data_IF_475803772624
#
_entry.id   IF_475803772624
#
_cell.length_a   1.000
_cell.length_b   1.000
_cell.length_c   1.000
_cell.angle_alpha   90.00
_cell.angle_beta   90.00
_cell.angle_gamma   90.00
#
_symmetry.space_group_name_H-M   'P 1'
#
loop_
_entity.id
_entity.type
_entity.pdbx_description
1 polymer ?
#
# COMPACT_ATOMS: atom_id res chain seq x y z
N UNK A 1 17.96 -35.42 -5.19
CA UNK A 1 16.96 -35.65 -5.87
C UNK A 1 16.16 -34.83 -5.34
N UNK A 2 15.73 -33.10 -4.63
CA UNK A 2 14.57 -32.81 -4.39
C UNK A 2 13.91 -32.75 -5.54
N UNK A 3 12.61 -33.69 -5.20
CA UNK A 3 11.56 -33.94 -5.17
C UNK A 3 10.49 -32.33 -5.20
N UNK A 4 10.38 -31.34 -6.27
CA UNK A 4 9.68 -30.43 -5.99
C UNK A 4 8.57 -30.88 -5.58
N UNK A 5 7.79 -30.42 -4.34
CA UNK A 5 6.33 -30.41 -4.39
C UNK A 5 5.37 -29.49 -5.20
N UNK A 6 4.99 -30.16 -5.91
CA UNK A 6 4.43 -28.73 -7.03
C UNK A 6 3.34 -28.80 -5.98
N UNK A 7 2.98 -27.29 -5.44
CA UNK A 7 1.92 -27.07 -5.39
C UNK A 7 0.84 -26.65 -6.58
N UNK A 8 -0.14 -27.76 -5.90
CA UNK A 8 -1.68 -27.94 -6.73
C UNK A 8 -1.91 -26.67 -7.13
N UNK A 9 -1.92 -26.10 -8.72
CA UNK A 9 -2.43 -24.93 -9.19
C UNK A 9 -4.11 -24.64 -8.17
N UNK A 10 -3.36 -23.31 -7.15
CA UNK A 10 -3.86 -23.10 -6.25
C UNK A 10 -5.22 -21.83 -6.92
N UNK A 11 -4.62 -21.72 -7.88
CA UNK A 11 -5.82 -20.80 -8.93
C UNK A 11 -5.57 -21.40 -10.48
N UNK A 12 -6.72 -22.42 -10.45
CA UNK A 12 -6.79 -23.31 -11.80
C UNK A 12 -6.99 -22.49 -13.25
N UNK A 13 -8.30 -21.34 -12.80
CA UNK A 13 -8.86 -21.01 -13.58
C UNK A 13 -8.59 -19.11 -13.55
N UNK A 14 -8.19 -18.72 -12.82
CA UNK A 14 -7.48 -17.41 -12.75
C UNK A 14 -6.27 -17.40 -13.84
N UNK A 15 -6.38 -16.41 -14.90
CA UNK A 15 -5.00 -15.96 -16.50
C UNK A 15 -3.95 -15.72 -15.49
N UNK A 16 -4.20 -14.43 -14.11
CA UNK A 16 -2.62 -13.97 -13.52
C UNK A 16 -3.26 -14.00 -12.19
N UNK A 17 -2.28 -14.30 -11.07
CA UNK A 17 -3.10 -14.11 -9.80
C UNK A 17 -1.61 -13.85 -8.81
N UNK A 18 -1.97 -13.20 -7.86
CA UNK A 18 -0.36 -13.57 -6.53
C UNK A 18 -1.45 -13.09 -5.26
N UNK A 19 -0.52 -13.51 -4.45
CA UNK A 19 -0.49 -13.53 -3.07
C UNK A 19 0.72 -13.22 -2.37
N UNK A 20 0.37 -11.68 -1.67
CA UNK A 20 1.50 -11.68 -0.44
C UNK A 20 1.31 -10.84 0.52
N UNK A 21 2.47 -11.23 1.22
CA UNK A 21 2.02 -10.03 2.60
C UNK A 21 2.41 -8.53 2.40
N UNK A 22 1.56 -7.82 3.26
CA UNK A 22 1.55 -6.22 2.86
C UNK A 22 3.08 -5.40 2.79
N UNK A 23 2.71 -5.85 4.63
CA UNK A 23 4.28 -5.16 5.18
C UNK A 23 5.35 -5.73 4.79
N UNK A 24 5.87 -6.81 4.07
CA UNK A 24 7.55 -6.97 3.69
C UNK A 24 7.41 -6.89 2.36
N UNK A 25 5.94 -7.06 1.47
CA UNK A 25 6.02 -7.44 0.13
C UNK A 25 6.59 -9.06 -0.23
N UNK A 26 6.25 -9.59 0.31
CA UNK A 26 6.94 -10.89 0.31
C UNK A 26 6.20 -12.13 -0.69
N UNK A 27 6.20 -12.47 -1.99
CA UNK A 27 5.19 -13.23 -2.20
C UNK A 27 5.14 -14.43 -2.16
N UNK A 28 3.53 -15.17 -1.67
CA UNK A 28 3.68 -16.21 -1.59
C UNK A 28 2.93 -17.08 -2.14
N UNK A 29 2.37 -16.59 -3.13
CA UNK A 29 2.02 -17.44 -4.51
C UNK A 29 1.97 -16.94 -5.69
N UNK A 30 2.36 -17.07 -6.80
CA UNK A 30 1.92 -16.40 -8.03
C UNK A 30 2.02 -17.23 -9.42
N UNK A 31 0.99 -16.57 -10.48
CA UNK A 31 1.04 -17.19 -11.44
C UNK A 31 0.54 -16.04 -12.70
N UNK A 32 1.87 -15.78 -13.93
CA UNK A 32 1.65 -15.11 -14.40
C UNK A 32 1.55 -13.26 -14.17
N UNK A 33 2.34 -13.18 -12.95
CA UNK A 33 1.63 -11.88 -12.18
C UNK A 33 2.51 -10.72 -12.86
N UNK A 34 3.41 -10.57 -13.76
CA UNK A 34 3.72 -10.02 -15.12
C UNK A 34 3.14 -10.04 -16.75
N UNK A 35 1.92 -10.38 -16.59
CA UNK A 35 0.86 -10.38 -17.60
C UNK A 35 0.28 -9.25 -17.56
N UNK A 36 0.23 -8.45 -18.98
CA UNK A 36 -0.63 -7.27 -19.30
C UNK A 36 -2.02 -7.73 -19.19
N UNK A 37 -2.73 -7.24 -18.01
CA UNK A 37 -4.10 -7.31 -18.20
C UNK A 37 -5.06 -5.98 -18.86
N UNK A 38 -6.40 -5.94 -18.44
CA UNK A 38 -7.36 -5.01 -18.50
C UNK A 38 -7.45 -5.49 -16.83
N UNK A 39 -7.12 -4.60 -16.16
CA UNK A 39 -7.87 -4.16 -14.66
C UNK A 39 -9.17 -4.12 -15.09
N UNK A 40 -10.09 -3.41 -15.42
CA UNK A 40 -11.91 -3.50 -14.86
C UNK A 40 -11.49 -2.33 -14.33
N UNK A 41 -12.33 -2.06 -12.81
CA UNK A 41 -12.85 -1.69 -12.14
C UNK A 41 -11.28 -1.76 -10.92
N UNK A 42 -10.72 -2.24 -11.30
CA UNK A 42 -9.66 -2.42 -10.19
C UNK A 42 -8.92 -1.27 -10.73
N UNK A 43 -9.13 -0.29 -11.54
CA UNK A 43 -8.47 0.82 -12.03
C UNK A 43 -8.47 1.56 -10.69
N UNK A 44 -9.46 1.77 -10.27
CA UNK A 44 -10.25 2.60 -8.81
C UNK A 44 -9.00 2.45 -7.36
N UNK A 45 -8.50 1.34 -7.61
CA UNK A 45 -7.69 0.80 -6.23
C UNK A 45 -6.68 2.26 -6.35
N UNK A 46 -6.32 2.67 -7.71
CA UNK A 46 -5.38 4.00 -7.95
C UNK A 46 -6.30 5.64 -7.86
N UNK A 47 -6.77 5.09 -7.81
CA UNK A 47 -8.26 6.53 -8.02
C UNK A 47 -8.57 6.82 -6.55
N UNK A 48 -8.99 5.61 -5.81
CA UNK A 48 -8.82 5.49 -4.12
C UNK A 48 -7.62 6.24 -3.35
N UNK A 49 -6.00 5.49 -3.91
CA UNK A 49 -5.05 5.95 -3.32
C UNK A 49 -4.49 7.33 -3.86
N UNK A 50 -4.73 7.95 -5.05
CA UNK A 50 -4.56 9.54 -4.90
C UNK A 50 -5.91 10.21 -4.45
N UNK A 51 -6.40 9.53 -4.00
CA UNK A 51 -7.65 10.57 -3.25
C UNK A 51 -7.16 10.50 -1.89
N UNK A 52 -7.00 9.50 -1.34
CA UNK A 52 -6.22 8.99 0.20
C UNK A 52 -4.62 10.48 0.30
N UNK A 53 -4.32 10.09 -0.50
CA UNK A 53 -3.03 10.89 -0.56
C UNK A 53 -3.26 12.46 -0.52
N UNK A 54 -4.33 12.99 -1.33
CA UNK A 54 -4.94 13.66 -1.71
C UNK A 54 -5.75 14.55 -0.07
N UNK A 55 -6.00 13.69 0.71
CA UNK A 55 -6.39 13.68 1.97
C UNK A 55 -5.35 13.96 3.08
N UNK A 56 -4.80 13.11 2.87
CA UNK A 56 -3.53 13.30 3.76
C UNK A 56 -2.27 14.25 3.91
N UNK A 57 -2.77 14.88 2.71
CA UNK A 57 -1.66 15.92 2.61
C UNK A 57 -2.56 17.37 2.85
N UNK A 58 -3.77 17.31 2.94
CA UNK A 58 -4.98 18.26 3.75
C UNK A 58 -5.15 19.08 1.73
N UNK A 59 -5.37 18.59 0.77
CA UNK A 59 -5.64 19.46 -0.50
C UNK A 59 -6.79 19.00 -0.53
N UNK A 60 -7.60 18.15 -0.40
CA UNK A 60 -8.94 18.05 0.23
C UNK A 60 -9.36 17.41 1.13
N UNK A 61 -10.90 18.01 1.50
CA UNK A 61 -11.45 17.49 3.08
C UNK A 61 -12.49 16.39 2.22
N UNK A 62 -12.74 15.56 3.61
CA UNK A 62 -14.06 15.17 3.64
C UNK A 62 -15.40 15.42 2.92
N UNK A 63 -15.88 16.60 3.34
CA UNK A 63 -16.73 17.18 3.79
C UNK A 63 -16.94 18.56 2.74
N UNK A 64 -15.85 18.79 1.83
CA UNK A 64 -15.50 19.16 0.22
C UNK A 64 -16.61 18.43 -0.83
N UNK A 65 -17.31 19.91 -1.07
CA UNK A 65 -18.57 19.55 -1.81
C UNK A 65 -18.00 19.57 -3.54
N UNK A 66 -17.77 18.45 -3.96
CA UNK A 66 -17.61 18.52 -5.24
C UNK A 66 -18.21 18.57 -6.56
N UNK A 67 -18.36 19.77 -7.18
CA UNK A 67 -19.70 20.06 -7.90
C UNK A 67 -19.57 19.17 -9.31
N UNK A 68 -20.68 17.85 -9.83
CA UNK A 68 -20.80 17.46 -10.67
C UNK A 68 -20.58 17.39 -11.85
N UNK A 69 -19.58 17.12 -13.08
CA UNK A 69 -19.50 17.70 -14.21
C UNK A 69 -20.70 17.20 -14.89
N UNK A 70 -21.15 17.46 -16.15
CA UNK A 70 -21.45 16.76 -17.28
C UNK A 70 -21.01 15.05 -17.98
N UNK A 71 -19.73 15.42 -17.46
CA UNK A 71 -18.63 13.97 -18.15
C UNK A 71 -19.08 13.40 -17.01
N UNK A 72 -19.11 13.81 -15.79
CA UNK A 72 -19.12 12.55 -14.90
C UNK A 72 -20.57 12.10 -14.96
N UNK A 73 -21.57 12.99 -14.72
CA UNK A 73 -22.77 12.46 -14.19
C UNK A 73 -23.37 11.68 -15.97
N UNK A 74 -22.41 11.41 -16.70
CA UNK A 74 -22.91 11.05 -18.46
C UNK A 74 -22.06 9.77 -18.29
N UNK A 75 -21.43 8.92 -17.70
CA UNK A 75 -20.85 8.10 -17.40
C UNK A 75 -21.94 7.03 -17.18
N UNK A 76 -21.48 5.64 -18.16
CA UNK A 76 -21.66 4.22 -18.21
C UNK A 76 -21.31 3.56 -16.78
N UNK A 77 -22.25 2.37 -16.88
CA UNK A 77 -21.72 1.40 -15.76
C UNK A 77 -22.23 1.41 -14.71
N UNK A 78 -21.58 0.76 -13.50
CA UNK A 78 -22.35 1.21 -12.02
C UNK A 78 -21.95 2.70 -11.76
N UNK A 79 -23.10 3.56 -11.24
CA UNK A 79 -23.10 4.81 -10.79
C UNK A 79 -23.38 5.22 -8.99
N UNK A 80 -23.45 6.08 -8.90
CA UNK A 80 -24.03 6.90 -7.50
C UNK A 80 -25.55 7.69 -8.19
N UNK A 81 -25.35 8.08 -9.41
CA UNK A 81 -26.31 8.19 -10.40
C UNK A 81 -26.62 10.12 -9.94
N UNK A 82 -25.36 10.61 -9.71
CA UNK A 82 -24.98 12.10 -9.37
C UNK A 82 -25.34 12.85 -10.48
N UNK A 83 -26.67 13.90 -10.21
CA UNK A 83 -26.75 14.73 -11.56
C UNK A 83 -25.60 15.47 -11.88
N UNK A 84 -25.71 16.12 -12.92
CA UNK A 84 -24.68 17.08 -13.30
C UNK A 84 -24.99 18.54 -13.19
N UNK A 85 -24.24 19.41 -12.51
CA UNK A 85 -24.08 20.56 -11.55
C UNK A 85 -24.31 19.96 -10.08
N UNK A 86 -25.25 19.31 -9.71
CA UNK A 86 -25.05 19.39 -8.45
C UNK A 86 -24.28 19.02 -7.32
N UNK A 87 -23.81 19.25 -6.09
CA UNK A 87 -23.20 19.15 -5.55
C UNK A 87 -22.71 17.66 -4.11
N UNK A 88 -21.84 16.70 -4.25
CA UNK A 88 -21.01 15.58 -3.88
C UNK A 88 -19.84 15.82 -2.88
N UNK A 89 -20.22 15.38 -1.62
CA UNK A 89 -18.78 15.48 -1.00
C UNK A 89 -18.39 14.41 -1.26
N UNK A 90 -17.02 14.80 -0.96
CA UNK A 90 -15.65 13.44 -1.04
C UNK A 90 -16.21 12.39 -0.32
N UNK A 91 -16.60 12.41 0.91
CA UNK A 91 -16.52 10.88 1.69
C UNK A 91 -17.93 10.39 0.62
N UNK A 92 -18.97 10.78 0.61
CA UNK A 92 -19.57 10.18 -0.46
C UNK A 92 -19.41 9.88 -1.55
N UNK A 93 -18.26 10.65 -2.49
CA UNK A 93 -17.79 9.95 -3.37
C UNK A 93 -16.60 8.98 -3.25
N UNK A 94 -16.39 8.51 -2.14
CA UNK A 94 -15.17 7.58 -1.75
C UNK A 94 -15.89 6.39 -1.21
N UNK A 95 -17.24 6.74 -0.30
CA UNK A 95 -18.30 5.78 -0.35
C UNK A 95 -19.17 4.79 -2.03
N UNK A 96 -19.16 5.70 -2.74
CA UNK A 96 -19.53 5.14 -3.78
C UNK A 96 -18.46 4.48 -4.74
N UNK A 97 -17.19 5.22 -4.86
CA UNK A 97 -16.20 4.36 -5.55
C UNK A 97 -15.94 3.15 -4.70
N UNK A 98 -15.67 3.20 -3.61
CA UNK A 98 -15.43 1.57 -2.70
C UNK A 98 -16.61 0.79 -2.59
N UNK A 99 -17.55 1.19 -2.48
CA UNK A 99 -18.91 0.15 -2.41
C UNK A 99 -19.17 -0.06 -3.49
N UNK A 100 -19.76 0.48 -4.18
CA UNK A 100 -21.13 0.35 -5.13
C UNK A 100 -19.76 0.20 -6.82
N UNK A 101 -18.70 0.59 -6.60
CA UNK A 101 -17.66 0.56 -7.96
C UNK A 101 -18.37 1.89 -9.00
N UNK A 102 -18.70 3.08 -8.46
CA UNK A 102 -19.27 3.78 -9.24
C UNK A 102 -18.63 5.04 -10.23
N UNK A 103 -18.86 4.76 -11.36
CA UNK A 103 -17.65 5.27 -12.27
C UNK A 103 -18.10 6.88 -12.24
N UNK A 104 -19.14 7.50 -12.12
CA UNK A 104 -19.81 8.93 -12.25
C UNK A 104 -18.56 9.41 -11.05
N UNK A 105 -18.59 9.12 -9.51
CA UNK A 105 -17.95 9.33 -8.30
C UNK A 105 -16.67 9.49 -8.73
N UNK A 106 -15.72 7.82 -9.71
CA UNK A 106 -14.78 8.49 -9.65
C UNK A 106 -14.28 9.30 -11.17
N UNK A 107 -14.81 9.79 -12.06
CA UNK A 107 -14.79 11.14 -12.36
C UNK A 107 -14.62 12.48 -12.28
N UNK A 108 -15.64 12.17 -11.25
CA UNK A 108 -16.03 13.28 -10.38
C UNK A 108 -14.94 13.96 -9.41
N UNK A 109 -13.91 12.46 -8.56
CA UNK A 109 -13.15 13.19 -7.66
C UNK A 109 -11.99 13.58 -8.79
N UNK A 110 -11.42 12.15 -9.67
CA UNK A 110 -10.34 13.00 -10.89
C UNK A 110 -9.98 13.81 -10.99
N UNK A 111 -11.47 14.96 -12.04
CA UNK A 111 -11.79 15.95 -12.24
C UNK A 111 -10.92 16.64 -10.84
N UNK A 112 -11.87 16.36 -9.95
CA UNK A 112 -11.69 17.58 -8.48
C UNK A 112 -10.60 17.36 -8.35
N UNK A 113 -9.69 16.35 -8.04
CA UNK A 113 -8.39 16.28 -7.57
C UNK A 113 -6.80 16.68 -8.41
N UNK A 114 -7.96 16.48 -9.94
CA UNK A 114 -6.94 16.96 -10.77
C UNK A 114 -6.74 17.97 -11.55
N UNK A 115 -8.16 18.89 -11.19
CA UNK A 115 -8.79 20.02 -11.83
C UNK A 115 -8.96 19.60 -13.27
N UNK A 116 -8.80 18.19 -14.28
CA UNK A 116 -9.21 17.89 -15.46
C UNK A 116 -9.12 16.50 -15.23
N UNK A 117 -9.68 15.33 -16.01
CA UNK A 117 -9.38 14.64 -16.12
C UNK A 117 -8.05 13.62 -16.65
N UNK A 118 -7.61 14.17 -17.92
CA UNK A 118 -6.09 13.93 -18.32
C UNK A 118 -5.19 14.40 -17.38
N UNK A 119 -5.49 15.31 -16.89
CA UNK A 119 -4.33 15.89 -15.62
C UNK A 119 -4.12 14.62 -14.66
N UNK A 120 -5.17 14.46 -14.11
CA UNK A 120 -5.61 12.98 -13.26
C UNK A 120 -5.12 12.00 -13.14
N UNK A 121 -5.33 11.33 -14.94
CA UNK A 121 -4.72 10.36 -15.53
C UNK A 121 -2.98 10.03 -15.46
N UNK A 122 -2.93 11.67 -15.70
CA UNK A 122 -1.45 12.08 -15.84
C UNK A 122 -0.68 11.75 -14.71
N UNK A 123 -1.48 11.98 -13.16
CA UNK A 123 -1.11 11.51 -12.39
C UNK A 123 -0.93 10.26 -12.18
N UNK A 124 -2.29 9.53 -12.01
CA UNK A 124 -2.20 7.86 -11.90
C UNK A 124 -1.00 7.50 -12.22
N UNK A 125 -0.48 7.87 -13.40
CA UNK A 125 0.45 7.05 -14.68
C UNK A 125 2.06 7.36 -13.42
N UNK A 126 2.12 8.75 -13.12
CA UNK A 126 3.17 9.22 -12.34
C UNK A 126 3.67 8.37 -11.41
N UNK A 127 2.42 7.99 -10.42
CA UNK A 127 2.63 7.58 -9.49
C UNK A 127 2.48 6.39 -9.50
N UNK A 128 1.58 5.82 -10.40
CA UNK A 128 2.52 4.08 -10.76
C UNK A 128 3.77 3.98 -10.85
N UNK A 129 4.43 5.18 -11.94
CA UNK A 129 6.02 5.11 -12.18
C UNK A 129 6.76 4.53 -10.92
N UNK A 130 6.36 6.00 -10.01
CA UNK A 130 7.12 6.05 -8.45
C UNK A 130 6.77 4.80 -7.41
N UNK A 131 5.77 4.52 -7.82
CA UNK A 131 5.62 3.01 -7.12
C UNK A 131 6.22 1.85 -7.74
N UNK A 132 7.08 1.77 -8.50
CA UNK A 132 8.01 1.06 -9.32
C UNK A 132 6.82 -0.10 -10.45
N UNK A 133 5.72 0.36 -11.16
CA UNK A 133 4.46 -0.48 -11.39
C UNK A 133 5.24 -0.26 -13.30
N UNK A 134 6.39 -1.26 -13.72
CA UNK A 134 6.44 -1.52 -14.94
C UNK A 134 5.61 -1.60 -16.26
N UNK A 135 4.67 -2.12 -15.98
CA UNK A 135 3.69 -2.90 -17.09
C UNK A 135 2.51 -1.85 -16.75
N UNK A 136 1.98 -0.99 -16.37
CA UNK A 136 1.18 -0.16 -16.12
C UNK A 136 0.49 1.02 -16.69
N UNK A 137 -0.27 0.88 -17.28
CA UNK A 137 -0.29 2.49 -18.00
C UNK A 137 -2.15 2.48 -18.11
N UNK A 138 -2.85 3.84 -17.11
CA UNK A 138 -3.68 4.33 -16.98
C UNK A 138 -4.61 5.10 -18.61
N UNK A 139 -5.69 5.19 -18.49
CA UNK A 139 -6.00 6.11 -20.05
C UNK A 139 -7.58 6.41 -19.75
N UNK A 140 -8.10 5.70 -18.27
CA UNK A 140 -9.31 6.87 -17.20
C UNK A 140 -9.10 5.91 -15.77
N UNK A 141 -10.18 6.94 -15.06
CA UNK A 141 -9.89 6.54 -13.43
C UNK A 141 -11.14 5.50 -13.00
N UNK A 142 -11.80 4.74 -13.87
CA UNK A 142 -12.74 4.28 -13.83
C UNK A 142 -12.36 2.80 -14.01
N UNK A 143 -12.04 1.95 -15.22
CA UNK A 143 -11.44 1.18 -15.87
C UNK A 143 -12.43 0.43 -16.51
N UNK A 144 -13.18 1.27 -17.61
CA UNK A 144 -13.50 0.90 -18.70
C UNK A 144 -12.60 0.60 -19.73
N UNK A 145 -13.16 -0.55 -20.39
CA UNK A 145 -12.60 -0.93 -21.72
C UNK A 145 -12.15 0.21 -22.36
N UNK A 146 -10.60 0.64 -22.53
CA UNK A 146 -10.04 1.20 -23.90
C UNK A 146 -8.70 0.84 -23.97
N UNK A 147 -8.51 1.37 -25.23
CA UNK A 147 -7.47 1.18 -25.75
C UNK A 147 -5.99 1.51 -25.05
N UNK A 148 -4.60 0.48 -24.96
CA UNK A 148 -3.73 0.94 -23.97
C UNK A 148 -4.10 1.26 -22.28
N UNK A 149 -5.42 0.53 -21.56
CA UNK A 149 -5.86 0.57 -20.84
C UNK A 149 -5.53 -0.73 -19.81
N UNK A 150 -3.98 -0.85 -19.35
CA UNK A 150 -3.52 -2.36 -19.01
C UNK A 150 -2.84 -2.04 -17.78
N UNK A 151 -2.82 -3.16 -16.89
CA UNK A 151 -2.11 -3.61 -15.30
C UNK A 151 -1.42 -5.06 -15.64
N UNK A 152 -0.63 -5.58 -14.69
CA UNK A 152 -0.42 -6.26 -14.20
C UNK A 152 -0.46 -7.03 -13.03
N UNK A 153 -0.56 -8.00 -12.19
CA UNK A 153 -1.19 -8.65 -11.03
C UNK A 153 -0.27 -7.84 -10.07
N UNK A 154 0.92 -8.13 -10.57
CA UNK A 154 2.24 -7.08 -9.61
C UNK A 154 1.94 -6.39 -9.24
N UNK A 155 1.93 -5.14 -10.32
CA UNK A 155 1.98 -3.52 -10.75
C UNK A 155 0.87 -3.49 -9.62
N UNK A 156 -1.08 -3.99 -9.43
CA UNK A 156 -1.57 -3.69 -8.95
C UNK A 156 -1.04 -4.14 -7.07
N UNK A 157 -0.87 -5.16 -6.95
CA UNK A 157 -0.01 -5.22 -5.46
C UNK A 157 0.33 -3.84 -4.76
N UNK A 158 1.63 -3.45 -5.96
CA UNK A 158 2.29 -2.48 -5.11
C UNK A 158 1.15 -1.02 -5.33
N UNK A 159 0.36 -1.04 -5.69
CA UNK A 159 -0.99 0.00 -6.13
C UNK A 159 -1.45 -0.08 -4.88
N UNK A 160 -2.00 -1.61 -4.27
CA UNK A 160 -2.74 -2.07 -3.18
C UNK A 160 -1.93 -1.96 -2.31
N UNK A 161 -0.52 -2.33 -1.74
CA UNK A 161 -0.38 -2.14 -0.72
C UNK A 161 0.44 -0.84 -0.51
N UNK A 162 0.46 0.27 -0.94
CA UNK A 162 0.89 1.51 -1.20
C UNK A 162 -1.06 2.24 -0.63
N UNK A 163 -1.94 1.87 -1.26
CA UNK A 163 -3.30 2.30 -0.55
C UNK A 163 -3.49 1.82 0.87
N UNK A 164 -2.99 0.37 1.14
CA UNK A 164 -3.71 -0.26 2.74
C UNK A 164 -2.56 0.58 3.58
N UNK A 165 -1.26 1.57 3.24
CA UNK A 165 -0.86 2.42 4.11
C UNK A 165 -1.70 3.28 4.43
N UNK A 166 -2.84 4.25 3.67
CA UNK A 166 -3.70 4.65 4.25
C UNK A 166 -4.86 4.10 5.22
N UNK A 167 -4.50 3.65 6.08
CA UNK A 167 -6.01 2.56 6.82
C UNK A 167 -7.19 2.92 6.57
N UNK A 168 -7.40 4.29 6.52
CA UNK A 168 -8.61 4.93 6.92
C UNK A 168 -9.42 4.50 5.44
N UNK A 169 -9.13 3.91 4.52
CA UNK A 169 -9.75 3.54 3.23
C UNK A 169 -10.73 2.08 3.58
N UNK A 170 -10.05 1.39 4.91
CA UNK A 170 -10.58 0.02 5.02
C UNK A 170 -12.06 0.46 5.85
N UNK A 171 -12.32 1.60 6.22
CA UNK A 171 -13.37 2.19 6.86
C UNK A 171 -14.53 2.41 5.83
N UNK A 172 -14.11 2.38 4.68
CA UNK A 172 -14.73 2.64 3.07
C UNK A 172 -14.79 1.02 3.25
N UNK A 173 -14.09 0.28 2.36
CA UNK A 173 -13.91 -1.01 1.57
C UNK A 173 -14.79 -2.06 2.32
N UNK A 174 -14.85 -1.82 3.85
CA UNK A 174 -15.24 -2.81 4.36
C UNK A 174 -16.68 -2.80 4.57
N UNK A 175 -17.42 -1.98 4.08
CA UNK A 175 -18.48 -1.39 4.35
C UNK A 175 -19.46 -2.84 3.48
N UNK A 176 -20.70 -3.29 3.90
CA UNK A 176 -20.99 -4.34 2.80
C UNK A 176 -22.05 -3.45 1.94
N UNK A 177 -22.98 -2.60 2.81
CA UNK A 177 -23.84 -1.42 2.49
C UNK A 177 -24.35 -0.77 3.04
N UNK A 178 -24.68 0.08 2.60
CA UNK A 178 -24.87 1.75 3.10
C UNK A 178 -26.05 2.72 2.38
N UNK A 179 -26.25 3.39 2.88
CA UNK A 179 -27.56 4.78 2.64
C UNK A 179 -26.73 5.99 2.18
N UNK A 180 -26.69 6.43 1.09
CA UNK A 180 -26.13 7.75 0.91
C UNK A 180 -26.86 8.64 -0.11
N UNK A 181 -26.86 9.47 0.04
CA UNK A 181 -27.88 11.07 -0.39
C UNK A 181 -27.41 11.56 -1.71
N UNK A 182 -27.15 11.34 -2.97
CA UNK A 182 -27.03 11.82 -4.32
C UNK A 182 -27.75 13.24 -4.51
N UNK A 183 -27.72 14.45 -5.20
CA UNK A 183 -28.99 15.08 -5.74
C UNK A 183 -30.24 15.12 -5.38
N UNK A 184 -30.42 14.98 -3.78
CA UNK A 184 -31.68 15.15 -3.32
C UNK A 184 -32.29 13.99 -3.01
N UNK A 185 -31.77 12.54 -3.47
CA UNK A 185 -32.20 11.18 -4.05
C UNK A 185 -31.43 10.28 -2.71
N UNK A 186 -32.16 9.33 -2.17
CA UNK A 186 -31.25 8.06 -1.14
C UNK A 186 -30.79 7.29 -2.00
N UNK A 187 -29.93 6.75 -2.09
CA UNK A 187 -29.32 5.73 -3.47
C UNK A 187 -28.55 4.43 -1.86
N UNK A 188 -28.76 3.03 -2.11
CA UNK A 188 -28.81 1.84 -1.48
C UNK A 188 -27.27 1.48 -2.35
N UNK A 189 -26.05 1.79 -1.37
CA UNK A 189 -25.09 0.87 -1.93
C UNK A 189 -24.89 -0.45 -1.66
N UNK A 190 -24.37 -1.17 -2.18
CA UNK A 190 -24.16 -2.59 -1.98
C UNK A 190 -22.73 -2.79 -2.02
N UNK A 191 -21.63 -3.71 -1.23
CA UNK A 191 -20.08 -3.99 -2.12
C UNK A 191 -20.23 -4.99 -3.01
N UNK A 192 -19.80 -4.78 -3.91
CA UNK A 192 -19.55 -5.36 -5.17
C UNK A 192 -18.50 -6.63 -4.58
N UNK A 193 -17.82 -6.58 -3.83
CA UNK A 193 -16.95 -7.35 -3.12
C UNK A 193 -17.77 -8.11 -2.11
N UNK A 194 -18.22 -9.30 -2.07
CA UNK A 194 -19.62 -10.30 -0.91
C UNK A 194 -18.71 -10.82 0.04
N UNK A 195 -17.38 -10.67 -0.32
CA UNK A 195 -16.92 -11.34 0.78
C UNK A 195 -16.47 -10.79 1.67
N UNK A 196 -16.60 -8.95 1.95
CA UNK A 196 -17.08 -8.13 2.98
C UNK A 196 -17.81 -8.29 4.33
N UNK A 197 -18.75 -9.33 3.96
CA UNK A 197 -19.80 -10.03 4.72
C UNK A 197 -19.88 -11.28 5.09
N UNK A 198 -19.58 -12.13 3.77
CA UNK A 198 -19.18 -13.94 4.10
C UNK A 198 -18.10 -14.18 4.60
N UNK A 199 -16.57 -13.43 4.29
CA UNK A 199 -15.70 -14.29 4.98
C UNK A 199 -15.09 -13.57 6.26
N UNK A 200 -15.29 -14.03 7.03
CA UNK A 200 -14.39 -12.97 8.36
C UNK A 200 -13.40 -12.74 8.01
N UNK A 201 -12.69 -11.29 8.18
CA UNK A 201 -11.46 -11.12 8.30
C UNK A 201 -11.18 -10.30 6.98
N UNK A 202 -11.94 -10.51 5.92
CA UNK A 202 -12.05 -9.63 4.60
C UNK A 202 -12.46 -7.88 5.13
N UNK A 203 -11.45 -7.02 4.55
CA UNK A 203 -11.90 -5.92 4.57
C UNK A 203 -11.99 -4.72 3.52
N UNK A 204 -11.48 -6.09 2.61
CA UNK A 204 -11.18 -4.59 1.01
C UNK A 204 -11.05 -5.63 -0.28
N UNK A 205 -10.77 -5.16 -1.08
CA UNK A 205 -10.83 -4.20 -1.35
C UNK A 205 -11.30 -3.43 -2.75
N UNK A 206 -11.11 -4.38 -4.12
CA UNK A 206 -11.92 -4.03 -4.96
C UNK A 206 -12.02 -5.25 -5.90
N UNK A 207 -13.29 -5.17 -6.98
CA UNK A 207 -13.99 -5.92 -7.68
C UNK A 207 -13.49 -5.21 -9.29
N UNK A 208 -13.16 -6.18 -10.28
CA UNK A 208 -13.58 -5.66 -11.39
C UNK A 208 -14.10 -6.72 -12.43
N UNK A 209 -14.70 -6.52 -13.26
CA UNK A 209 -15.27 -7.17 -14.21
C UNK A 209 -15.50 -5.78 -15.79
N UNK A 210 -15.33 -6.89 -16.55
CA UNK A 210 -15.60 -6.19 -17.92
C UNK A 210 -15.61 -7.26 -19.05
N UNK A 211 -15.99 -7.59 -20.26
CA UNK A 211 -16.09 -8.93 -21.04
C UNK A 211 -14.26 -8.99 -21.78
N UNK A 212 -13.64 -7.79 -21.65
CA UNK A 212 -12.12 -8.09 -22.25
C UNK A 212 -11.64 -8.63 -20.73
N UNK A 213 -11.68 -7.93 -19.68
CA UNK A 213 -11.16 -8.50 -18.35
C UNK A 213 -11.27 -9.75 -17.74
N UNK A 214 -12.46 -10.81 -18.05
CA UNK A 214 -13.08 -11.39 -16.84
C UNK A 214 -13.33 -10.98 -15.46
N UNK A 215 -13.93 -11.93 -14.78
CA UNK A 215 -13.74 -11.41 -13.23
C UNK A 215 -12.37 -11.26 -12.63
N UNK A 216 -12.78 -10.35 -12.17
CA UNK A 216 -11.23 -9.49 -11.86
C UNK A 216 -11.82 -9.38 -9.89
N UNK A 217 -10.35 -9.60 -8.74
CA UNK A 217 -10.83 -9.47 -7.56
C UNK A 217 -9.14 -8.73 -7.13
N UNK A 218 -8.95 -7.89 -6.29
CA UNK A 218 -8.29 -7.64 -5.52
C UNK A 218 -8.83 -7.76 -4.07
N UNK A 219 -8.33 -8.40 -3.04
CA UNK A 219 -9.10 -8.54 -1.38
C UNK A 219 -7.76 -8.87 -0.33
N UNK A 220 -8.06 -8.34 0.39
CA UNK A 220 -7.30 -8.31 1.74
C UNK A 220 -7.51 -8.70 2.86
N UNK A 221 -7.17 -9.05 3.62
CA UNK A 221 -7.55 -9.59 4.83
C UNK A 221 -6.52 -9.28 5.78
N UNK A 222 -6.56 -9.25 7.29
CA UNK A 222 -6.09 -8.95 8.19
C UNK A 222 -6.14 -9.81 9.37
N UNK A 223 -5.03 -11.03 9.97
CA UNK A 223 -5.46 -12.15 11.06
C UNK A 223 -3.95 -12.08 11.85
N UNK A 224 -4.05 -12.08 13.22
CA UNK A 224 -3.33 -12.20 13.65
C UNK A 224 -1.75 -11.24 13.59
N UNK A 225 -1.96 -9.59 13.06
CA UNK A 225 -1.22 -8.76 12.70
C UNK A 225 -0.67 -8.99 11.32
N UNK A 226 -0.68 -10.38 10.44
CA UNK A 226 -0.33 -10.49 9.12
C UNK A 226 -1.47 -9.92 8.23
N UNK A 227 -1.16 -8.72 7.25
CA UNK A 227 -2.29 -8.65 6.46
C UNK A 227 -1.88 -8.99 5.25
N UNK A 228 -2.48 -10.16 4.51
CA UNK A 228 -2.46 -10.60 3.03
C UNK A 228 -3.31 -10.04 1.90
N UNK A 229 -2.87 -9.74 0.86
CA UNK A 229 -3.04 -9.30 -0.01
C UNK A 229 -3.17 -10.37 -1.41
N UNK A 230 -4.67 -10.58 -1.58
CA UNK A 230 -4.57 -11.74 -3.21
C UNK A 230 -5.22 -11.08 -4.22
N UNK A 231 -4.70 -11.42 -5.48
CA UNK A 231 -4.96 -10.50 -6.28
C UNK A 231 -5.12 -11.59 -7.59
N UNK A 232 -6.78 -11.60 -7.63
CA UNK A 232 -7.05 -12.38 -9.31
C UNK A 232 -7.76 -11.88 -10.22
N UNK A 233 -7.24 -12.22 -11.56
CA UNK A 233 -7.40 -11.70 -12.77
C UNK A 233 -7.69 -12.63 -13.84
N UNK A 234 -8.92 -12.09 -14.86
CA UNK A 234 -9.44 -13.20 -15.78
C UNK A 234 -10.16 -14.87 -15.54
N UNK A 235 -10.41 -14.28 -14.62
CA UNK A 235 -11.41 -15.43 -14.32
C UNK A 235 -13.12 -15.57 -14.82
N UNK A 236 -13.17 -16.68 -15.16
CA UNK A 236 -14.49 -17.14 -16.28
C UNK A 236 -15.86 -16.84 -15.70
N UNK A 237 -15.65 -17.46 -13.89
CA UNK A 237 -16.50 -16.94 -13.45
C UNK A 237 -17.09 -15.95 -11.91
N UNK A 238 -17.99 -15.54 -11.52
CA UNK A 238 -17.87 -14.96 -10.17
C UNK A 238 -17.44 -15.70 -8.97
N UNK A 239 -18.06 -16.99 -9.22
CA UNK A 239 -17.62 -18.20 -8.04
C UNK A 239 -16.33 -18.46 -8.27
N UNK A 240 -15.63 -18.93 -9.42
CA UNK A 240 -14.28 -18.77 -9.51
C UNK A 240 -13.07 -18.05 -8.88
N UNK A 241 -13.55 -16.57 -9.31
CA UNK A 241 -12.55 -15.54 -8.32
C UNK A 241 -13.28 -15.38 -7.27
N UNK A 242 -14.15 -15.87 -6.63
CA UNK A 242 -14.44 -16.07 -5.21
C UNK A 242 -14.27 -16.70 -4.38
N UNK A 243 -13.92 -17.75 -4.75
CA UNK A 243 -13.15 -19.15 -4.73
C UNK A 243 -11.85 -18.94 -4.66
N UNK A 244 -11.49 -19.15 -5.92
CA UNK A 244 -10.09 -18.78 -5.75
C UNK A 244 -8.79 -17.50 -4.75
N UNK A 245 -9.73 -16.64 -4.68
CA UNK A 245 -9.44 -15.49 -3.97
C UNK A 245 -9.21 -16.13 -2.42
N UNK A 246 -10.42 -16.42 -2.04
CA UNK A 246 -10.44 -17.66 -0.38
C UNK A 246 -9.38 -18.44 -0.35
N UNK A 247 -9.22 -19.42 -1.57
CA UNK A 247 -8.20 -20.41 -1.49
C UNK A 247 -6.58 -19.80 -1.44
N UNK A 248 -6.26 -18.53 -1.93
CA UNK A 248 -5.24 -18.09 -1.91
C UNK A 248 -4.62 -17.57 -0.12
N UNK A 249 -6.15 -16.84 0.00
CA UNK A 249 -5.93 -16.13 1.29
C UNK A 249 -5.81 -17.72 2.55
N UNK A 250 -6.51 -18.68 2.40
CA UNK A 250 -5.91 -20.01 3.30
C UNK A 250 -4.97 -20.49 3.22
N UNK A 251 -4.42 -21.01 2.13
CA UNK A 251 -3.26 -21.20 1.59
C UNK A 251 -2.31 -20.30 2.66
N UNK A 252 -2.30 -18.98 2.01
CA UNK A 252 -1.31 -17.81 3.18
C UNK A 252 -1.22 -18.22 4.60
N UNK A 253 -2.27 -17.80 5.34
CA UNK A 253 -2.55 -18.17 6.27
C UNK A 253 -2.14 -19.93 6.99
N UNK A 254 -2.45 -20.09 6.02
CA UNK A 254 -2.30 -21.65 6.66
C UNK A 254 -0.49 -22.04 6.23
N UNK A 255 0.12 -21.57 5.50
CA UNK A 255 1.38 -21.72 5.52
C UNK A 255 3.01 -21.04 6.36
N UNK A 256 2.32 -19.50 5.92
CA UNK A 256 2.89 -18.73 6.49
C UNK A 256 2.69 -18.27 7.77
N UNK A 257 3.18 -17.26 8.88
CA UNK A 257 3.00 -16.48 9.63
C UNK A 257 4.40 -15.56 9.60
N UNK A 258 3.91 -14.20 10.61
CA UNK A 258 5.34 -13.84 10.57
C UNK A 258 5.56 -13.59 11.88
N UNK A 259 6.95 -13.39 12.34
CA UNK A 259 7.79 -13.00 13.24
C UNK A 259 8.31 -11.69 13.42
N UNK A 260 7.83 -10.87 14.55
CA UNK A 260 8.62 -9.40 14.55
C UNK A 260 10.18 -10.22 15.16
N UNK A 261 11.06 -9.91 14.52
CA UNK A 261 12.38 -9.95 14.87
C UNK A 261 12.90 -8.79 15.86
N UNK A 262 12.57 -7.66 15.25
CA UNK A 262 13.04 -6.30 16.22
C UNK A 262 11.80 -5.68 16.29
N UNK A 263 11.24 -5.21 17.34
CA UNK A 263 9.99 -4.23 17.96
C UNK A 263 11.06 -2.87 17.79
N UNK A 264 10.16 -1.31 16.84
CA UNK A 264 10.93 -0.41 16.61
C UNK A 264 10.76 0.32 17.78
N UNK A 265 9.56 -0.21 19.04
CA UNK A 265 9.51 0.73 20.08
C UNK A 265 10.74 0.02 20.97
N UNK A 266 11.70 -0.97 21.15
CA UNK A 266 12.36 -1.71 21.96
C UNK A 266 13.84 -1.61 21.51
N UNK A 267 14.19 -1.27 20.00
CA UNK A 267 15.48 -1.04 19.34
C UNK A 267 15.82 0.14 19.19
N UNK A 268 17.09 -0.02 20.27
CA UNK A 268 17.90 1.53 20.64
C UNK A 268 19.61 1.26 20.51
N UNK A 269 19.65 1.89 19.81
CA UNK A 269 21.24 2.24 20.05
C UNK A 269 22.13 3.35 19.69
N UNK A 270 23.40 3.40 19.61
CA UNK A 270 23.88 4.75 20.16
C UNK A 270 24.95 5.22 18.78
N UNK A 271 24.64 5.70 18.24
CA UNK A 271 25.98 6.36 17.38
C UNK A 271 26.79 7.84 17.57
N UNK A 272 28.00 7.98 17.03
CA UNK A 272 28.30 9.31 17.14
C UNK A 272 27.80 10.00 15.88
N UNK A 273 28.33 11.43 16.37
CA UNK A 273 27.75 12.23 15.23
C UNK A 273 28.94 13.59 15.42
N UNK A 274 29.26 14.20 14.36
CA UNK A 274 30.16 14.85 14.20
C UNK A 274 29.51 16.57 14.36
N UNK A 275 30.33 17.43 15.30
CA UNK A 275 29.28 18.10 15.06
C UNK A 275 28.38 18.64 16.18
N UNK A 276 27.86 17.47 16.95
CA UNK A 276 26.84 17.60 17.38
C UNK A 276 27.21 17.83 19.56
N UNK A 277 26.07 18.49 19.99
CA UNK A 277 25.59 18.72 21.18
C UNK A 277 25.59 17.89 21.84
N UNK A 278 25.40 16.66 21.72
CA UNK A 278 25.83 15.50 22.63
C UNK A 278 26.61 14.41 21.70
N UNK A 279 27.66 14.08 21.59
CA UNK A 279 28.90 13.39 21.34
C UNK A 279 28.51 12.08 20.33
N UNK A 280 27.00 11.42 21.46
CA UNK A 280 26.53 10.31 21.30
C UNK A 280 25.25 10.49 21.25
N UNK A 281 24.51 10.08 19.83
CA UNK A 281 23.03 9.99 19.88
C UNK A 281 22.24 8.60 19.80
N UNK A 282 21.02 8.98 19.88
CA UNK A 282 20.33 7.67 19.98
C UNK A 282 20.03 7.41 18.68
N UNK A 283 20.05 6.25 18.13
CA UNK A 283 19.40 6.02 16.50
C UNK A 283 17.83 4.75 16.77
N UNK A 284 17.45 4.73 15.92
CA UNK A 284 16.16 3.85 16.42
C UNK A 284 15.85 3.41 14.89
N UNK A 285 14.83 2.50 15.21
CA UNK A 285 14.44 1.51 13.95
C UNK A 285 13.23 2.45 13.92
N UNK A 286 12.85 2.66 12.30
CA UNK A 286 11.53 3.62 11.77
C UNK A 286 10.49 2.59 11.85
N UNK A 287 10.85 1.27 11.80
CA UNK A 287 9.92 -0.07 11.33
C UNK A 287 9.88 -1.19 12.25
N UNK A 288 9.27 -2.13 12.35
CA UNK A 288 9.33 -3.12 13.00
C UNK A 288 9.89 -3.92 11.44
N UNK A 289 11.11 -4.71 12.45
CA UNK A 289 11.44 -5.74 11.66
C UNK A 289 10.66 -6.89 11.63
N UNK A 290 10.35 -7.17 10.46
CA UNK A 290 9.06 -8.47 10.75
C UNK A 290 9.86 -9.53 9.36
N UNK A 291 9.81 -10.76 10.03
CA UNK A 291 9.69 -11.92 8.73
C UNK A 291 8.68 -12.91 8.54
N UNK A 292 8.65 -12.52 7.10
CA UNK A 292 7.31 -13.62 6.62
C UNK A 292 8.28 -15.20 6.35
N UNK A 293 7.73 -15.98 7.73
CA UNK A 293 8.26 -17.75 7.32
C UNK A 293 7.61 -18.43 6.68
N UNK A 294 7.95 -19.52 6.17
CA UNK A 294 6.99 -20.75 6.37
C UNK A 294 7.21 -21.31 7.84
N UNK A 295 5.78 -21.67 8.43
CA UNK A 295 5.79 -21.94 9.49
C UNK A 295 6.35 -23.64 9.75
N UNK A 296 7.05 -24.10 8.60
CA UNK A 296 7.75 -25.08 8.95
C UNK A 296 9.36 -24.70 9.15
N UNK A 297 9.33 -23.54 9.04
CA UNK A 297 11.02 -22.51 8.78
C UNK A 297 11.09 -21.83 9.98
N UNK A 298 10.30 -22.37 11.17
CA UNK A 298 10.16 -21.24 12.44
C UNK A 298 11.62 -20.73 12.90
N UNK A 299 12.69 -21.86 12.90
CA UNK A 299 14.11 -22.06 13.30
C UNK A 299 14.52 -21.47 12.02
N UNK A 300 14.12 -20.36 11.27
CA UNK A 300 15.64 -19.94 10.16
C UNK A 300 16.07 -18.95 10.48
N UNK A 301 17.80 -19.24 10.59
CA UNK A 301 18.65 -18.50 11.13
C UNK A 301 18.88 -17.50 9.96
N UNK A 302 19.41 -15.71 10.63
CA UNK A 302 19.21 -14.94 10.05
C UNK A 302 20.62 -14.41 10.50
N UNK A 303 21.27 -13.66 9.69
CA UNK A 303 22.48 -12.42 10.23
C UNK A 303 21.98 -11.24 9.79
N UNK A 304 22.06 -10.44 11.16
CA UNK A 304 21.59 -8.64 11.18
C UNK A 304 23.16 -7.95 10.82
N UNK A 305 23.26 -7.12 10.00
CA UNK A 305 24.58 -6.17 10.12
C UNK A 305 23.60 -4.71 10.07
N UNK A 306 24.27 -3.55 10.88
CA UNK A 306 23.84 -2.63 10.72
C UNK A 306 25.21 -1.89 10.29
N UNK A 307 24.23 -0.80 9.33
CA UNK A 307 25.49 0.23 8.84
C UNK A 307 24.69 1.66 8.75
N UNK A 308 25.66 2.16 9.79
CA UNK A 308 25.60 3.82 10.13
C UNK A 308 26.37 4.63 8.81
N UNK A 309 25.44 6.05 8.36
CA UNK A 309 25.77 6.64 7.50
C UNK A 309 26.85 7.68 8.27
N UNK A 310 27.68 8.25 7.96
CA UNK A 310 28.60 9.61 8.85
C UNK A 310 28.17 11.03 8.21
N UNK A 311 27.02 11.40 9.74
CA UNK A 311 26.09 12.22 9.60
C UNK A 311 26.57 13.61 10.46
N UNK A 312 26.22 14.50 10.04
CA UNK A 312 27.15 15.58 11.03
C UNK A 312 25.92 16.53 11.19
N UNK A 313 25.93 17.24 12.56
CA UNK A 313 24.51 17.91 12.83
C UNK A 313 24.49 19.70 12.60
N UNK A 314 23.56 20.12 12.27
CA UNK A 314 22.38 19.68 12.71
C UNK A 314 21.69 18.36 11.73
N UNK A 315 20.78 17.38 12.78
CA UNK A 315 20.19 16.90 11.87
C UNK A 315 18.63 17.09 12.58
N UNK A 316 17.31 16.74 11.60
CA UNK A 316 16.36 16.96 11.77
C UNK A 316 15.71 15.63 12.40
N UNK A 317 14.78 15.27 12.98
CA UNK A 317 14.20 14.09 13.66
C UNK A 317 13.26 13.77 12.53
N UNK A 318 13.82 12.78 12.85
CA UNK A 318 13.11 11.32 11.21
C UNK A 318 14.13 11.41 10.31
N UNK A 319 15.07 12.08 10.06
CA UNK A 319 15.88 11.77 9.36
C UNK A 319 16.43 10.64 9.56
N UNK A 320 16.96 9.62 7.99
CA UNK A 320 17.92 8.35 7.89
C UNK A 320 19.03 8.48 8.18
N UNK A 321 19.66 7.66 9.38
CA UNK A 321 21.00 7.84 9.93
C UNK A 321 21.85 6.70 9.73
N UNK A 322 21.36 5.26 9.04
CA UNK A 322 21.55 4.36 8.52
C UNK A 322 20.97 3.03 7.95
N UNK A 323 21.02 1.74 7.78
CA UNK A 323 20.38 0.73 7.42
C UNK A 323 20.85 -0.08 8.51
N UNK A 324 19.58 -0.88 8.68
CA UNK A 324 19.55 -2.18 9.50
C UNK A 324 19.77 -3.06 8.07
N UNK A 325 20.48 -4.40 7.94
CA UNK A 325 20.55 -5.19 7.20
C UNK A 325 19.91 -6.44 7.31
N UNK A 326 18.85 -7.15 7.00
CA UNK A 326 18.69 -8.18 7.47
C UNK A 326 19.28 -9.90 6.24
N UNK A 327 19.59 -10.43 6.39
CA UNK A 327 20.07 -11.66 5.63
C UNK A 327 19.09 -12.93 6.25
N UNK A 328 18.29 -13.46 5.54
CA UNK A 328 18.32 -14.80 5.63
C UNK A 328 17.91 -15.48 4.52
N UNK A 329 17.52 -16.58 4.11
CA UNK A 329 17.82 -17.30 3.12
C UNK A 329 17.89 -17.12 1.60
N UNK A 330 19.37 -16.29 1.93
CA UNK A 330 19.62 -15.82 0.01
C UNK A 330 18.96 -14.31 -0.21
N UNK A 331 17.71 -13.98 0.62
CA UNK A 331 17.78 -12.70 0.58
C UNK A 331 17.90 -11.62 1.65
N UNK A 332 17.85 -10.44 0.80
CA UNK A 332 18.34 -9.49 1.66
C UNK A 332 17.50 -8.28 2.02
N UNK A 333 17.11 -8.06 3.54
CA UNK A 333 16.09 -7.14 3.71
C UNK A 333 17.12 -5.69 4.29
N UNK A 334 16.27 -4.67 4.02
CA UNK A 334 17.00 -3.56 4.25
C UNK A 334 15.94 -2.40 5.15
N UNK A 335 16.23 -1.89 6.18
CA UNK A 335 15.32 -1.39 7.08
C UNK A 335 15.94 0.20 7.59
N UNK A 336 15.48 1.09 7.40
CA UNK A 336 15.89 2.43 7.66
C UNK A 336 16.24 2.81 9.09
N UNK A 337 17.20 3.03 9.62
CA UNK A 337 17.24 3.64 10.61
C UNK A 337 17.15 5.11 10.98
N UNK A 338 16.68 5.80 12.11
CA UNK A 338 16.27 6.99 11.77
C UNK A 338 16.61 7.79 13.46
N UNK A 339 16.61 8.73 13.44
CA UNK A 339 16.82 9.48 15.08
C UNK A 339 15.19 10.28 15.45
N UNK A 340 14.89 10.14 16.38
CA UNK A 340 13.42 10.52 16.86
C UNK A 340 13.57 12.19 17.20
N UNK A 341 14.53 12.49 17.63
CA UNK A 341 14.66 13.85 17.69
C UNK A 341 15.68 14.89 17.27
N UNK A 342 15.44 16.35 16.99
CA UNK A 342 16.21 17.49 16.21
C UNK A 342 17.91 17.19 17.17
N UNK A 343 18.59 16.82 16.01
CA UNK A 343 19.90 16.92 16.96
C UNK A 343 20.58 18.18 16.50
N UNK A 344 20.56 19.05 17.81
CA UNK A 344 21.20 20.40 17.65
C UNK A 344 22.84 20.36 17.29
N UNK A 345 23.52 21.72 16.72
CA UNK A 345 24.93 21.75 16.15
C UNK A 345 25.24 22.23 17.43
N UNK A 346 27.00 21.87 18.08
CA UNK A 346 27.25 21.76 19.31
C UNK A 346 28.13 23.36 18.84
N UNK A 347 27.89 23.94 19.93
CA UNK A 347 28.60 25.80 19.93
C UNK A 347 29.72 25.54 20.19
N UNK A 348 31.07 26.41 20.35
CA UNK A 348 32.63 26.19 20.39
C UNK A 348 32.97 25.75 22.16
N UNK A 349 31.69 25.89 23.33
CA UNK A 349 32.40 25.94 24.27
C UNK A 349 32.28 23.82 24.57
N UNK A 350 30.76 23.53 23.91
CA UNK A 350 30.36 22.00 24.12
C UNK A 350 31.72 21.43 22.86
N UNK A 351 31.78 22.22 21.57
CA UNK A 351 32.78 21.45 21.37
C UNK A 351 34.44 21.21 21.94
N UNK A 352 34.93 22.60 22.63
CA UNK A 352 36.02 22.65 23.44
C UNK A 352 35.97 21.24 24.93
N UNK A 353 34.63 21.48 25.57
CA UNK A 353 34.27 20.27 26.32
C UNK A 353 34.51 18.85 26.13
N UNK A 354 34.17 18.52 24.58
CA UNK A 354 34.39 17.50 24.43
C UNK A 354 35.68 16.76 24.42
N UNK A 355 36.13 17.84 23.62
CA UNK A 355 37.98 17.63 23.15
C UNK A 355 38.16 17.19 24.39
N UNK A 356 38.66 18.31 25.40
CA UNK A 356 38.97 18.51 27.28
C UNK A 356 38.90 16.67 27.50
N UNK A 357 37.62 16.50 27.24
CA UNK A 357 37.39 14.92 27.88
C UNK A 357 38.00 14.10 27.73
N UNK A 358 37.96 14.18 26.13
CA UNK A 358 38.84 13.08 25.38
C UNK A 358 40.14 13.34 25.50
N UNK A 359 40.78 14.20 25.69
CA UNK A 359 42.51 14.18 26.48
C UNK A 359 42.37 13.81 27.64
N UNK A 360 41.47 13.94 28.63
CA UNK A 360 41.77 13.57 29.86
C UNK A 360 41.28 12.27 30.04
N UNK A 361 40.65 11.37 29.07
CA UNK A 361 40.09 10.24 29.11
C UNK A 361 41.47 9.47 28.38
N UNK A 362 42.13 9.98 28.19
CA UNK A 362 43.16 9.60 27.15
C UNK A 362 43.08 8.96 25.33
N UNK A 363 41.93 9.32 25.38
CA UNK A 363 41.31 9.09 23.70
C UNK A 363 42.05 9.81 23.02
N UNK A 364 42.47 10.85 22.82
CA UNK A 364 43.62 11.74 21.70
C UNK A 364 44.95 11.80 22.32
N UNK A 365 45.84 11.37 21.53
CA UNK A 365 47.09 11.83 21.60
C UNK A 365 47.34 12.96 21.37
N UNK A 366 48.10 14.03 22.30
CA UNK A 366 48.17 15.30 21.99
C UNK A 366 49.10 16.07 21.92
N UNK A 367 50.01 15.00 21.59
CA UNK A 367 52.09 14.74 20.82
C UNK A 367 51.90 13.88 19.55
#
# INVERSE_FOLDING_TARGET
MCMGIFASDITPNAKSAILAEESSGKILYEKNINEKRSPASMTKIMTLLLTMEALDSGKIKLDDEVTISSNASGMGGTQIYAEAGSKVKVDVLIKGISVASANDAAVAIGEYIGGTLDNFVSMMNKRAKELGCENTNFVNPHGLDEKDHYTTAYDLFLIARELLKHEDILKYTSIYEDYVTVSGKEHWLVNTNKLVKFYPGIDGLKTGYTNNAGYCLTSTMKKNDVRLVSIVMGEDTKEHRTNETVSLLEYGYSMYGVSTIYDKEKFSNKMFVSNSSLKYIDYYLKDDVKLVLNKDDRDAKYETQIKLNDVKAPIEAGSKVGEMILKINGEVLKYDLIVKEYVKKANYFEVFGHLLKDVINGKVNVF
#
